data_IF_833519063528
#
_entry.id   IF_833519063528
#
_cell.length_a   1.000
_cell.length_b   1.000
_cell.length_c   1.000
_cell.angle_alpha   90.00
_cell.angle_beta   90.00
_cell.angle_gamma   90.00
#
_symmetry.space_group_name_H-M   'P 1'
#
loop_
_entity.id
_entity.type
_entity.pdbx_description
1 polymer ?
#
# COMPACT_ATOMS: atom_id res chain seq x y z
N UNK A 1 13.03 -14.59 -9.24
CA UNK A 1 13.09 -14.77 -8.29
C UNK A 1 14.41 -16.14 -8.57
N UNK A 2 15.43 -16.05 -8.12
CA UNK A 2 16.25 -17.22 -8.28
C UNK A 2 15.73 -18.06 -6.96
N UNK A 3 15.75 -19.46 -6.91
CA UNK A 3 15.51 -20.39 -6.45
C UNK A 3 15.90 -20.40 -5.18
N UNK A 4 17.37 -20.11 -4.43
CA UNK A 4 18.23 -19.51 -3.85
C UNK A 4 18.24 -18.96 -3.14
N UNK A 5 17.87 -17.62 -3.50
CA UNK A 5 17.20 -16.59 -3.17
C UNK A 5 16.01 -16.70 -1.88
N UNK A 6 15.02 -17.80 -2.08
CA UNK A 6 14.12 -17.98 -1.37
C UNK A 6 14.96 -19.19 0.09
N UNK A 7 15.64 -19.88 -0.59
CA UNK A 7 16.66 -21.21 0.72
C UNK A 7 17.24 -20.39 1.17
N UNK A 8 18.07 -19.31 1.13
CA UNK A 8 18.39 -18.63 2.09
C UNK A 8 17.68 -17.21 2.84
N UNK A 9 16.75 -17.13 2.56
CA UNK A 9 15.72 -16.67 3.30
C UNK A 9 15.14 -17.78 4.23
N UNK A 10 14.48 -18.91 3.73
CA UNK A 10 14.12 -19.57 4.99
C UNK A 10 15.44 -19.83 6.00
N UNK A 11 16.96 -20.13 5.47
CA UNK A 11 17.92 -20.28 6.50
C UNK A 11 17.88 -19.27 7.37
N UNK A 12 17.73 -17.77 7.40
CA UNK A 12 18.16 -16.89 7.92
C UNK A 12 16.84 -16.54 8.61
N UNK A 13 15.79 -17.43 8.62
CA UNK A 13 14.11 -17.52 9.02
C UNK A 13 14.66 -18.68 10.19
N UNK A 14 15.48 -19.63 10.07
CA UNK A 14 15.30 -20.74 10.60
C UNK A 14 16.53 -20.64 11.90
N UNK A 15 17.39 -19.88 11.16
CA UNK A 15 18.35 -19.34 12.53
C UNK A 15 18.34 -18.46 13.36
N UNK A 16 17.18 -17.46 12.95
CA UNK A 16 16.54 -16.40 14.21
C UNK A 16 15.57 -16.86 14.69
N UNK A 17 14.95 -18.12 14.51
CA UNK A 17 13.72 -18.80 15.02
C UNK A 17 14.45 -19.66 16.40
N UNK A 18 16.34 -20.43 16.10
CA UNK A 18 16.30 -20.90 16.83
C UNK A 18 16.95 -21.10 18.61
N UNK A 19 17.31 -19.64 18.78
CA UNK A 19 18.52 -19.19 19.67
C UNK A 19 17.64 -17.88 20.25
N UNK A 20 16.57 -17.08 19.95
CA UNK A 20 16.41 -15.83 20.46
C UNK A 20 15.35 -16.02 21.54
N UNK A 21 15.87 -16.02 23.11
CA UNK A 21 14.97 -16.02 24.13
C UNK A 21 14.23 -14.69 24.40
N UNK A 22 14.34 -13.68 23.47
CA UNK A 22 13.76 -12.59 23.75
C UNK A 22 13.39 -12.16 22.33
N UNK A 23 11.80 -12.04 22.54
CA UNK A 23 10.95 -11.02 21.74
C UNK A 23 10.74 -10.94 20.20
N UNK A 24 12.32 -10.57 19.81
CA UNK A 24 12.34 -10.15 18.32
C UNK A 24 13.32 -10.96 17.79
N UNK A 25 12.95 -11.64 17.03
CA UNK A 25 13.55 -12.70 15.94
C UNK A 25 14.10 -12.55 14.68
N UNK A 26 15.44 -11.84 14.73
CA UNK A 26 16.09 -10.60 13.09
C UNK A 26 17.14 -11.40 13.27
N UNK A 27 17.71 -12.91 11.86
CA UNK A 27 18.40 -12.99 11.32
C UNK A 27 18.79 -11.88 9.89
N UNK A 28 20.34 -12.75 9.86
CA UNK A 28 21.15 -12.31 8.95
C UNK A 28 21.75 -13.03 8.45
N UNK A 29 21.90 -13.09 7.09
CA UNK A 29 22.97 -14.55 6.20
C UNK A 29 23.93 -13.55 5.47
N UNK A 30 25.27 -13.38 5.30
CA UNK A 30 25.91 -13.39 4.41
C UNK A 30 26.37 -14.19 3.22
N UNK A 31 25.82 -14.65 2.15
CA UNK A 31 26.38 -15.65 1.08
C UNK A 31 27.27 -14.97 0.16
N UNK A 32 28.38 -15.73 -0.53
CA UNK A 32 29.26 -15.63 -1.62
C UNK A 32 28.50 -15.58 -2.79
N UNK A 33 29.23 -14.99 -3.67
CA UNK A 33 28.85 -15.47 -5.36
C UNK A 33 28.52 -16.76 -5.66
N UNK A 34 28.80 -17.27 -4.89
CA UNK A 34 29.28 -19.24 -5.43
C UNK A 34 28.20 -19.73 -4.67
N UNK A 35 27.23 -18.59 -3.57
CA UNK A 35 25.98 -19.52 -3.46
C UNK A 35 26.47 -20.05 -1.95
N UNK A 36 27.59 -19.92 -1.63
CA UNK A 36 27.68 -20.55 -0.12
C UNK A 36 27.67 -19.21 1.21
N UNK A 37 27.13 -19.95 2.30
CA UNK A 37 27.00 -19.34 3.56
C UNK A 37 28.33 -19.06 4.09
N UNK A 38 28.42 -17.50 4.44
CA UNK A 38 30.03 -17.73 4.65
C UNK A 38 29.87 -16.87 6.11
N UNK A 39 29.01 -16.42 6.41
CA UNK A 39 28.28 -15.63 8.27
C UNK A 39 26.96 -16.04 8.54
N UNK A 40 26.62 -15.97 9.97
CA UNK A 40 25.27 -15.43 9.80
C UNK A 40 25.57 -14.83 11.52
N UNK A 41 24.33 -14.07 11.72
CA UNK A 41 24.29 -13.37 13.13
C UNK A 41 22.88 -13.06 13.43
N UNK A 42 22.85 -13.44 14.21
CA UNK A 42 20.96 -13.13 14.90
C UNK A 42 20.67 -12.39 16.17
N UNK A 43 19.45 -11.50 16.42
CA UNK A 43 19.55 -11.21 18.12
C UNK A 43 19.40 -12.10 19.33
N UNK A 44 20.34 -11.26 19.94
CA UNK A 44 20.49 -12.35 21.18
C UNK A 44 21.15 -13.55 21.32
N UNK A 45 22.17 -13.82 20.26
CA UNK A 45 23.26 -14.88 19.95
C UNK A 45 24.42 -14.24 20.93
N UNK A 46 24.45 -12.53 20.99
CA UNK A 46 25.49 -12.82 22.47
C UNK A 46 24.50 -11.63 23.34
N UNK A 47 24.81 -11.96 24.65
CA UNK A 47 23.68 -11.51 25.82
C UNK A 47 23.18 -9.70 25.54
N UNK A 48 22.36 -9.27 25.13
CA UNK A 48 22.21 -8.10 25.01
C UNK A 48 22.70 -7.14 23.96
N UNK A 49 23.17 -8.15 22.78
CA UNK A 49 23.61 -7.32 21.14
C UNK A 49 22.72 -7.85 20.36
N UNK A 50 22.37 -6.78 19.66
CA UNK A 50 21.91 -6.89 18.10
C UNK A 50 22.42 -8.01 17.11
N UNK A 51 21.92 -8.16 16.31
CA UNK A 51 22.70 -8.41 15.07
C UNK A 51 23.76 -7.91 14.37
N UNK A 52 23.70 -6.71 13.78
CA UNK A 52 24.97 -5.97 13.80
C UNK A 52 26.18 -6.06 13.87
N UNK A 53 26.03 -5.80 15.38
CA UNK A 53 27.52 -5.47 15.68
C UNK A 53 27.95 -7.36 15.74
N UNK A 54 27.83 -8.08 15.69
CA UNK A 54 27.84 -9.30 15.53
C UNK A 54 28.37 -9.77 14.34
N UNK A 55 27.81 -9.47 12.90
CA UNK A 55 27.66 -9.37 11.67
C UNK A 55 29.16 -8.64 11.47
N UNK A 56 29.07 -7.32 11.76
CA UNK A 56 30.65 -6.77 11.70
C UNK A 56 31.81 -7.38 12.43
N UNK A 57 31.74 -7.67 13.31
CA UNK A 57 32.77 -8.57 14.07
C UNK A 57 32.97 -9.87 13.21
N UNK A 58 32.03 -10.44 12.64
CA UNK A 58 32.67 -11.40 11.93
C UNK A 58 33.11 -11.05 10.37
N UNK A 59 32.39 -10.02 9.63
CA UNK A 59 33.04 -9.48 8.39
C UNK A 59 34.74 -9.02 8.99
N UNK A 60 34.95 -9.01 9.84
CA UNK A 60 36.53 -8.69 10.13
C UNK A 60 36.84 -9.69 10.41
N UNK A 61 36.29 -10.80 11.30
CA UNK A 61 37.27 -11.83 11.48
C UNK A 61 37.70 -12.46 10.40
N UNK A 62 36.50 -12.73 9.36
CA UNK A 62 37.13 -13.81 8.14
C UNK A 62 37.81 -12.86 6.85
N UNK A 63 37.72 -12.02 7.20
CA UNK A 63 38.52 -11.30 6.29
C UNK A 63 37.61 -10.75 5.31
N UNK A 64 36.61 -10.55 5.10
CA UNK A 64 35.95 -10.60 3.93
C UNK A 64 35.26 -9.50 3.03
N UNK A 65 36.39 -9.42 1.52
CA UNK A 65 36.55 -8.43 0.62
C UNK A 65 35.98 -8.45 -0.38
N UNK A 66 35.30 -9.74 -0.98
CA UNK A 66 34.67 -9.75 -2.18
C UNK A 66 33.26 -9.66 -2.34
N UNK A 67 32.62 -9.62 -3.65
CA UNK A 67 31.23 -9.33 -3.64
C UNK A 67 30.27 -10.27 -3.27
N UNK A 68 29.25 -10.15 -1.98
CA UNK A 68 28.35 -11.16 -1.34
C UNK A 68 26.77 -10.87 -1.43
N UNK A 69 26.01 -11.36 -1.48
CA UNK A 69 24.46 -10.90 -0.94
C UNK A 69 24.29 -11.20 0.49
N UNK A 70 23.80 -10.30 0.58
CA UNK A 70 23.17 -10.36 2.54
C UNK A 70 21.66 -10.60 2.14
N UNK A 71 20.75 -11.94 3.47
CA UNK A 71 20.15 -12.05 3.56
C UNK A 71 19.13 -11.24 4.90
N UNK A 72 18.26 -10.08 5.11
CA UNK A 72 17.81 -10.18 6.57
C UNK A 72 16.38 -10.27 6.46
N UNK A 73 15.81 -10.69 8.08
CA UNK A 73 14.71 -11.20 8.07
C UNK A 73 13.85 -9.62 8.26
N UNK A 74 14.71 -8.94 8.95
CA UNK A 74 13.87 -7.66 9.37
C UNK A 74 15.01 -6.41 9.00
N UNK A 75 14.85 -5.31 8.68
CA UNK A 75 16.16 -4.45 8.89
C UNK A 75 15.48 -3.50 10.05
N UNK A 76 16.14 -3.92 11.20
CA UNK A 76 15.69 -2.88 12.61
C UNK A 76 16.54 -2.02 12.85
N UNK A 77 17.47 -1.49 11.99
CA UNK A 77 18.77 -0.29 11.60
C UNK A 77 18.05 0.94 11.46
N UNK A 78 18.00 1.80 12.08
CA UNK A 78 17.44 3.55 11.77
C UNK A 78 18.78 4.46 12.07
N UNK A 79 18.77 5.43 11.31
CA UNK A 79 19.53 6.53 11.22
C UNK A 79 21.05 5.94 11.33
N UNK A 80 22.21 6.62 12.17
CA UNK A 80 23.18 6.33 12.09
C UNK A 80 23.39 4.43 11.88
N UNK A 81 22.50 3.93 12.34
CA UNK A 81 22.82 2.34 11.78
C UNK A 81 22.51 1.67 10.90
N UNK A 82 22.13 2.06 10.29
CA UNK A 82 21.36 1.93 8.99
C UNK A 82 23.29 2.60 7.91
N UNK A 83 23.28 3.85 8.61
CA UNK A 83 24.74 4.30 7.51
C UNK A 83 25.79 3.41 8.04
N UNK A 84 25.71 2.91 9.46
CA UNK A 84 26.98 2.32 9.37
C UNK A 84 27.14 1.12 8.59
N UNK A 85 25.74 0.21 8.54
CA UNK A 85 25.52 -1.07 7.70
C UNK A 85 26.07 -0.76 5.91
N UNK A 86 25.38 0.43 5.26
CA UNK A 86 25.71 1.37 4.28
C UNK A 86 27.10 1.14 4.03
N UNK A 87 28.15 1.51 4.78
CA UNK A 87 29.32 1.73 4.77
C UNK A 87 29.90 0.27 4.89
N UNK A 88 29.82 -0.51 6.11
CA UNK A 88 30.18 -1.91 6.07
C UNK A 88 29.70 -2.97 4.68
N UNK A 89 28.53 -2.39 4.07
CA UNK A 89 28.76 -3.42 2.98
C UNK A 89 29.27 -3.22 1.53
N UNK A 90 29.17 -1.05 1.70
CA UNK A 90 30.30 -1.12 0.46
C UNK A 90 31.40 -1.25 0.47
N UNK A 91 32.15 -1.07 2.01
CA UNK A 91 33.54 -2.03 2.28
C UNK A 91 34.05 -3.10 2.04
N UNK A 92 32.77 -4.50 2.12
CA UNK A 92 32.90 -5.39 1.92
C UNK A 92 32.42 -5.69 0.29
N UNK A 93 32.02 -5.05 -0.63
CA UNK A 93 31.33 -4.55 -1.87
C UNK A 93 29.98 -5.93 -1.82
N UNK A 94 29.48 -5.60 -1.44
CA UNK A 94 28.06 -6.48 -1.11
C UNK A 94 27.34 -5.92 -2.48
N UNK A 95 26.78 -6.42 -3.69
CA UNK A 95 25.94 -6.21 -4.47
C UNK A 95 24.59 -6.14 -4.29
N UNK A 96 24.27 -6.74 -3.28
CA UNK A 96 22.48 -7.05 -3.31
C UNK A 96 22.37 -7.25 -1.67
N UNK A 97 21.35 -6.79 -1.53
CA UNK A 97 20.49 -6.96 0.18
C UNK A 97 19.23 -7.65 0.18
N UNK A 98 18.82 -8.46 0.67
CA UNK A 98 17.35 -9.08 0.50
C UNK A 98 16.80 -8.57 2.05
N UNK A 99 15.95 -8.22 1.91
CA UNK A 99 15.24 -7.96 3.03
C UNK A 99 13.70 -8.47 3.19
N UNK A 100 13.58 -9.20 3.81
CA UNK A 100 12.42 -10.08 4.32
C UNK A 100 11.00 -9.62 4.18
N UNK A 101 11.25 -8.42 5.55
CA UNK A 101 10.14 -7.88 5.92
C UNK A 101 10.73 -5.99 6.81
N UNK A 102 10.21 -5.28 6.35
CA UNK A 102 10.89 -3.96 7.04
C UNK A 102 10.23 -4.08 7.93
N UNK A 103 11.03 -3.28 8.98
CA UNK A 103 10.77 -2.66 10.17
C UNK A 103 9.57 -1.83 10.25
N UNK A 104 8.55 -2.47 11.15
CA UNK A 104 7.57 -1.10 10.69
C UNK A 104 7.67 0.26 11.59
N UNK A 105 8.56 -0.34 12.70
CA UNK A 105 9.46 0.79 13.23
C UNK A 105 9.98 2.04 12.94
N UNK A 106 10.44 1.69 11.88
CA UNK A 106 10.73 2.29 11.15
C UNK A 106 10.76 3.58 10.26
N UNK A 107 10.32 5.00 10.47
CA UNK A 107 10.07 6.16 9.61
C UNK A 107 10.49 6.20 8.50
N UNK A 108 11.73 6.12 8.39
CA UNK A 108 12.73 6.38 7.44
C UNK A 108 12.98 5.20 6.66
N UNK A 109 11.96 4.43 5.84
CA UNK A 109 12.58 3.59 5.13
C UNK A 109 12.47 3.66 3.74
N UNK A 110 12.66 4.51 3.25
CA UNK A 110 12.40 4.88 1.88
C UNK A 110 13.20 6.42 1.42
N UNK A 111 13.29 7.14 2.27
CA UNK A 111 13.72 8.54 1.76
C UNK A 111 15.39 8.72 2.11
N UNK A 112 15.90 8.13 1.35
CA UNK A 112 17.34 8.29 1.19
C UNK A 112 18.26 7.00 2.56
N UNK A 113 17.44 5.87 2.42
CA UNK A 113 18.54 5.09 3.68
C UNK A 113 19.54 4.37 2.69
N UNK A 114 20.32 4.34 3.09
CA UNK A 114 21.69 4.06 1.94
C UNK A 114 21.41 2.47 1.66
N UNK A 115 21.05 1.92 2.85
CA UNK A 115 20.59 0.15 2.53
C UNK A 115 19.92 -0.03 1.60
N UNK A 116 18.03 0.31 1.79
CA UNK A 116 17.12 0.25 0.87
C UNK A 116 17.57 0.99 -1.01
N UNK A 117 18.46 2.06 -0.79
CA UNK A 117 18.86 2.67 -2.20
C UNK A 117 20.06 1.98 -3.06
N UNK A 118 20.62 0.83 -2.17
CA UNK A 118 21.22 -0.04 -3.07
C UNK A 118 20.68 -1.45 -2.90
N UNK A 119 19.84 -1.36 -2.13
CA UNK A 119 18.86 -3.13 -1.69
C UNK A 119 17.71 -3.25 -2.94
N UNK A 120 18.21 -4.11 -3.49
CA UNK A 120 16.74 -5.33 -4.06
C UNK A 120 16.02 -5.60 -2.64
N UNK A 121 14.71 -4.89 -2.60
CA UNK A 121 14.17 -5.24 -1.69
C UNK A 121 12.69 -6.17 -2.13
N UNK A 122 13.59 -7.86 -2.33
CA UNK A 122 12.98 -8.77 -3.12
C UNK A 122 11.82 -8.80 -2.34
N UNK A 123 10.13 -8.92 -3.15
CA UNK A 123 9.36 -9.91 -2.41
C UNK A 123 9.68 -11.12 -2.51
N UNK A 124 9.37 -11.29 -1.56
CA UNK A 124 9.36 -13.35 -0.85
C UNK A 124 8.10 -13.69 -1.22
N UNK A 125 8.07 -14.69 -1.07
CA UNK A 125 6.87 -15.83 -1.03
C UNK A 125 5.50 -15.70 0.06
N UNK A 126 4.18 -15.79 0.07
CA UNK A 126 3.95 -15.09 1.28
C UNK A 126 3.89 -15.50 2.55
N UNK A 127 3.94 -17.07 2.17
CA UNK A 127 4.75 -17.97 3.19
C UNK A 127 5.54 -17.72 3.89
N UNK A 128 6.95 -16.95 3.45
CA UNK A 128 8.04 -16.59 4.23
C UNK A 128 7.65 -15.36 4.86
N UNK A 129 7.00 -14.56 4.35
CA UNK A 129 7.21 -13.10 5.42
C UNK A 129 5.60 -13.67 5.90
N UNK A 130 4.72 -14.41 6.25
CA UNK A 130 3.86 -14.86 7.25
C UNK A 130 4.77 -15.35 8.32
N UNK A 131 5.74 -16.73 8.27
CA UNK A 131 6.61 -17.07 9.07
C UNK A 131 7.44 -15.72 9.68
N UNK A 132 7.76 -15.02 9.24
CA UNK A 132 8.68 -13.49 9.68
C UNK A 132 8.10 -12.82 10.31
N UNK A 133 6.80 -12.70 9.96
CA UNK A 133 5.62 -11.96 10.99
C UNK A 133 5.29 -12.37 11.93
N UNK A 134 5.08 -13.95 11.94
CA UNK A 134 4.35 -14.76 13.39
C UNK A 134 5.56 -14.83 14.24
N UNK A 135 6.53 -14.52 13.81
CA UNK A 135 7.93 -14.99 14.54
C UNK A 135 8.24 -13.47 15.57
N UNK A 136 7.71 -12.39 14.97
CA UNK A 136 8.12 -10.86 14.92
C UNK A 136 7.01 -10.28 15.69
N UNK A 137 5.99 -11.16 16.10
CA UNK A 137 4.28 -10.34 16.37
C UNK A 137 4.26 -9.52 17.51
N UNK A 138 5.38 -9.35 18.62
CA UNK A 138 5.32 -8.27 19.42
C UNK A 138 5.89 -6.97 18.98
N UNK A 139 6.95 -7.20 18.49
CA UNK A 139 7.68 -5.95 17.53
C UNK A 139 6.32 -5.40 16.65
N UNK A 140 5.64 -6.16 15.83
CA UNK A 140 4.56 -5.87 15.29
C UNK A 140 3.52 -5.29 15.57
N UNK A 141 3.20 -5.62 16.80
CA UNK A 141 2.20 -5.19 17.84
C UNK A 141 2.54 -4.15 18.35
N UNK A 142 3.78 -3.75 18.66
CA UNK A 142 4.20 -2.34 19.23
C UNK A 142 3.88 -1.01 18.27
N UNK A 143 4.64 -1.58 17.03
CA UNK A 143 4.12 -0.93 16.26
C UNK A 143 3.67 -0.24 15.76
N UNK A 144 2.09 -1.22 15.68
CA UNK A 144 0.76 -0.72 15.71
C UNK A 144 0.35 0.29 16.67
N UNK A 145 0.60 0.16 18.07
CA UNK A 145 0.44 1.27 19.07
C UNK A 145 0.76 2.72 18.59
N UNK A 146 2.19 2.45 18.47
CA UNK A 146 2.52 3.92 17.66
C UNK A 146 2.22 4.43 16.81
N UNK A 147 1.75 3.53 15.43
CA UNK A 147 1.56 3.80 14.44
C UNK A 147 -0.45 4.69 14.71
N UNK A 148 -0.95 3.72 16.03
CA UNK A 148 -2.22 4.55 16.35
C UNK A 148 -2.19 5.16 16.78
N UNK A 149 -1.14 6.07 17.55
CA UNK A 149 -0.38 7.29 18.22
C UNK A 149 0.10 8.37 17.23
N UNK A 150 0.63 7.64 15.96
CA UNK A 150 0.88 8.43 15.29
C UNK A 150 -0.26 9.94 14.56
N UNK A 151 -0.10 11.29 14.72
CA UNK A 151 -0.69 11.79 13.82
C UNK A 151 -1.42 11.85 12.44
N UNK A 152 -0.19 11.49 11.82
CA UNK A 152 -0.05 11.29 10.30
C UNK A 152 -0.33 10.15 9.96
N UNK A 153 -0.76 8.88 11.00
CA UNK A 153 -1.81 7.99 10.01
C UNK A 153 -3.11 7.94 9.72
N UNK A 154 -3.56 7.94 8.54
CA UNK A 154 -4.39 8.46 8.38
C UNK A 154 -5.92 7.56 8.29
N UNK A 155 -5.45 6.07 8.79
CA UNK A 155 -6.69 5.63 8.39
C UNK A 155 -7.75 5.38 9.91
N UNK A 156 -6.69 5.45 10.96
CA UNK A 156 -7.15 5.26 12.19
C UNK A 156 -8.26 6.61 12.66
N UNK A 157 -7.66 7.51 11.95
CA UNK A 157 -8.35 9.60 11.58
C UNK A 157 -10.01 8.99 11.06
N UNK A 158 -9.69 8.63 9.97
CA UNK A 158 -11.16 7.92 9.24
C UNK A 158 -11.77 7.32 10.29
N UNK A 159 -11.83 6.44 10.69
CA UNK A 159 -12.70 5.73 11.52
C UNK A 159 -13.19 6.60 12.51
N UNK A 160 -12.34 7.67 13.15
CA UNK A 160 -12.82 7.79 14.03
C UNK A 160 -13.54 9.20 13.89
N UNK A 161 -13.14 10.12 12.40
CA UNK A 161 -13.77 11.23 12.10
C UNK A 161 -15.51 10.63 11.79
N UNK A 162 -15.22 9.89 10.82
CA UNK A 162 -17.08 8.59 10.63
C UNK A 162 -17.32 8.99 11.98
N UNK A 163 -17.09 8.02 12.95
CA UNK A 163 -17.54 7.87 14.12
C UNK A 163 -18.43 9.18 14.87
N UNK A 164 -17.31 10.42 14.82
CA UNK A 164 -17.53 11.43 15.06
C UNK A 164 -19.04 12.62 14.70
N UNK A 165 -18.59 12.15 12.57
CA UNK A 165 -19.53 13.02 12.18
C UNK A 165 -21.08 12.09 12.51
N UNK A 166 -21.24 10.58 12.80
CA UNK A 166 -21.90 10.03 13.01
C UNK A 166 -22.95 9.78 13.96
N UNK A 167 -22.07 10.26 15.19
CA UNK A 167 -22.43 10.96 16.00
C UNK A 167 -23.05 11.91 16.35
N UNK A 168 -22.78 12.74 15.56
CA UNK A 168 -23.55 14.66 15.58
C UNK A 168 -24.41 14.35 14.75
N UNK A 169 -24.86 13.26 13.81
CA UNK A 169 -26.06 13.24 13.47
C UNK A 169 -27.26 12.39 13.98
N UNK A 170 -26.95 11.81 15.62
CA UNK A 170 -27.52 10.80 16.34
C UNK A 170 -27.18 9.25 16.23
N UNK A 171 -26.06 8.99 15.49
CA UNK A 171 -25.70 7.34 15.61
C UNK A 171 -24.79 7.33 16.53
N UNK A 172 -24.92 7.10 17.60
CA UNK A 172 -23.70 6.79 18.40
C UNK A 172 -22.83 5.59 18.00
N UNK A 173 -21.95 5.57 17.26
CA UNK A 173 -21.04 4.36 16.57
C UNK A 173 -19.73 5.03 17.47
N UNK A 174 -19.06 3.60 17.85
CA UNK A 174 -17.92 3.91 18.01
C UNK A 174 -16.21 3.89 16.73
N UNK A 175 -15.97 4.02 17.32
CA UNK A 175 -14.40 3.75 15.94
C UNK A 175 -14.42 2.18 15.77
N UNK A 176 -14.75 1.21 17.00
CA UNK A 176 -14.65 -0.01 16.72
C UNK A 176 -15.86 -0.41 16.14
N UNK A 177 -16.92 -0.04 16.30
CA UNK A 177 -18.30 -0.09 14.92
C UNK A 177 -17.70 0.10 13.70
N UNK A 178 -17.38 0.86 13.41
CA UNK A 178 -16.97 1.98 12.22
C UNK A 178 -15.83 0.38 12.03
N UNK A 179 -14.63 0.23 12.66
CA UNK A 179 -13.95 -0.66 11.83
C UNK A 179 -14.31 -2.04 11.91
N UNK A 180 -15.27 -2.44 12.86
CA UNK A 180 -15.51 -3.79 12.37
C UNK A 180 -16.93 -4.13 10.98
N UNK A 181 -17.13 -2.77 11.25
CA UNK A 181 -18.32 -2.74 9.91
C UNK A 181 -18.02 -1.88 8.75
N UNK A 182 -16.91 -2.35 7.89
CA UNK A 182 -16.40 -1.56 6.80
C UNK A 182 -17.45 -1.85 5.40
N UNK A 183 -17.57 -0.61 4.79
CA UNK A 183 -18.24 -0.16 3.83
C UNK A 183 -19.17 0.69 3.98
N UNK A 184 -19.74 1.16 3.15
CA UNK A 184 -21.07 2.01 3.39
C UNK A 184 -22.30 1.25 3.36
N UNK A 185 -22.42 0.30 2.60
CA UNK A 185 -23.66 -0.74 3.18
C UNK A 185 -23.54 -1.26 4.65
N UNK A 186 -22.59 -2.13 5.04
CA UNK A 186 -22.72 -2.38 5.77
C UNK A 186 -22.47 -1.87 7.31
N UNK A 187 -22.13 0.10 7.22
CA UNK A 187 -22.28 0.70 7.90
C UNK A 187 -23.72 1.28 8.24
N UNK A 188 -24.44 1.14 7.41
CA UNK A 188 -25.66 1.24 6.91
C UNK A 188 -26.97 0.76 7.35
N UNK A 189 -26.45 -0.74 7.22
CA UNK A 189 -27.04 -1.61 7.40
C UNK A 189 -27.14 -1.92 9.41
N UNK A 190 -25.77 -1.51 10.10
CA UNK A 190 -25.63 -1.76 11.25
C UNK A 190 -26.30 -0.11 12.00
N UNK A 191 -26.59 0.86 11.26
CA UNK A 191 -27.75 2.09 11.63
C UNK A 191 -28.98 1.50 11.84
N UNK A 192 -28.96 0.92 10.58
CA UNK A 192 -30.72 0.68 10.41
C UNK A 192 -31.06 -0.90 11.81
N UNK A 193 -30.27 -1.52 11.93
CA UNK A 193 -30.23 -2.70 12.89
C UNK A 193 -30.10 -1.97 14.28
N UNK A 194 -29.71 -1.19 14.82
CA UNK A 194 -29.28 -0.40 15.99
C UNK A 194 -30.45 0.88 16.22
N UNK A 195 -30.69 1.63 15.38
CA UNK A 195 -31.94 2.82 15.41
C UNK A 195 -33.10 2.37 14.80
N UNK A 196 -32.98 1.61 14.08
CA UNK A 196 -34.67 1.47 13.71
C UNK A 196 -34.91 2.07 12.15
N UNK A 197 -33.76 3.10 12.22
CA UNK A 197 -33.56 4.04 10.83
C UNK A 197 -34.28 3.34 9.60
N UNK A 198 -34.80 3.74 8.87
CA UNK A 198 -34.60 3.69 7.29
C UNK A 198 -33.36 3.59 6.22
N UNK A 199 -33.09 2.42 5.36
CA UNK A 199 -31.94 1.93 5.05
C UNK A 199 -31.05 3.76 3.57
N UNK A 200 -32.03 3.94 2.92
CA UNK A 200 -31.83 5.01 2.15
C UNK A 200 -31.38 6.05 3.22
N UNK A 201 -31.95 6.98 4.80
CA UNK A 201 -31.36 7.56 5.39
C UNK A 201 -30.04 7.21 6.05
N UNK A 202 -29.92 5.96 6.43
CA UNK A 202 -28.73 5.01 7.13
C UNK A 202 -27.65 5.52 6.17
N UNK A 203 -27.37 4.77 4.93
CA UNK A 203 -26.82 5.21 4.12
C UNK A 203 -26.40 6.99 3.49
N UNK A 204 -27.37 7.51 3.33
CA UNK A 204 -27.22 8.97 3.44
C UNK A 204 -25.97 9.52 4.36
N UNK A 205 -26.62 9.05 5.68
CA UNK A 205 -25.39 9.37 6.78
C UNK A 205 -24.11 8.48 6.90
N UNK A 206 -23.92 8.08 6.82
CA UNK A 206 -22.54 7.30 6.10
C UNK A 206 -21.90 7.48 5.05
N UNK A 207 -22.49 8.32 4.12
CA UNK A 207 -22.27 8.72 2.92
C UNK A 207 -21.67 10.13 3.26
N UNK A 208 -22.33 10.96 3.95
CA UNK A 208 -22.11 12.30 4.35
C UNK A 208 -21.09 12.11 5.31
N UNK A 209 -20.84 10.89 6.18
CA UNK A 209 -19.84 11.12 7.53
C UNK A 209 -18.37 10.77 6.71
N UNK A 210 -18.65 9.52 5.41
CA UNK A 210 -17.28 9.11 4.93
C UNK A 210 -16.75 10.85 4.47
N UNK A 211 -17.52 11.45 3.40
CA UNK A 211 -17.19 12.23 2.75
C UNK A 211 -16.74 13.48 3.12
N UNK A 212 -17.16 14.04 4.78
CA UNK A 212 -16.49 14.77 5.85
C UNK A 212 -15.30 14.07 6.40
N UNK A 213 -14.88 13.06 6.33
CA UNK A 213 -14.17 12.40 6.81
C UNK A 213 -12.98 12.86 6.02
N UNK A 214 -12.77 11.93 4.81
CA UNK A 214 -12.02 12.24 3.75
C UNK A 214 -11.95 14.03 3.30
N UNK A 215 -12.91 14.43 3.26
CA UNK A 215 -12.52 16.16 2.94
C UNK A 215 -11.63 16.78 3.95
N UNK A 216 -12.29 16.82 5.37
CA UNK A 216 -10.98 17.40 6.44
C UNK A 216 -9.85 16.21 6.61
N UNK A 217 -9.61 15.11 6.08
CA UNK A 217 -7.94 14.58 5.58
C UNK A 217 -7.89 15.31 4.36
N UNK A 218 -7.95 15.77 3.32
CA UNK A 218 -7.38 16.13 2.02
C UNK A 218 -7.02 17.93 2.47
N UNK A 219 -7.89 18.34 3.75
CA UNK A 219 -7.62 20.17 3.46
C UNK A 219 -7.27 20.17 4.55
N UNK A 220 -6.51 19.60 5.61
CA UNK A 220 -5.43 19.72 6.62
C UNK A 220 -4.11 19.06 6.48
N UNK A 221 -4.25 17.94 5.43
CA UNK A 221 -2.57 17.13 5.32
C UNK A 221 -2.09 18.05 4.05
N UNK A 222 -0.84 18.19 4.62
CA UNK A 222 0.02 18.86 3.71
C UNK A 222 0.62 17.62 2.73
N UNK A 223 0.34 17.17 1.94
CA UNK A 223 0.50 16.13 0.79
C UNK A 223 1.82 16.78 -0.40
N UNK A 224 2.87 17.89 0.54
CA UNK A 224 3.72 18.23 -0.20
C UNK A 224 4.91 17.09 -0.27
N UNK A 225 4.59 15.77 0.88
CA UNK A 225 5.77 14.91 0.26
C UNK A 225 4.72 13.92 -0.61
N UNK A 226 5.03 13.69 -1.34
CA UNK A 226 4.69 12.38 -2.36
C UNK A 226 5.75 11.50 -2.21
N UNK A 227 5.12 10.32 -1.61
CA UNK A 227 5.49 9.18 -1.66
C UNK A 227 6.38 8.43 -3.28
N UNK A 228 5.54 9.05 -4.22
CA UNK A 228 5.48 8.23 -5.09
C UNK A 228 7.33 9.19 -6.09
N UNK A 229 7.71 10.40 -5.37
CA UNK A 229 8.88 11.10 -5.95
C UNK A 229 9.79 10.30 -5.01
N UNK A 230 9.59 9.25 -3.99
CA UNK A 230 10.48 8.52 -3.56
C UNK A 230 10.63 6.57 -3.88
N UNK A 231 9.31 6.87 -5.15
CA UNK A 231 9.35 5.50 -5.62
C UNK A 231 9.55 5.62 -7.20
N UNK A 232 10.67 6.33 -7.30
CA UNK A 232 10.69 6.63 -8.72
C UNK A 232 10.06 5.38 -9.73
N UNK A 233 9.84 5.26 -10.85
CA UNK A 233 8.86 4.47 -11.48
C UNK A 233 7.38 4.04 -11.86
N UNK A 234 7.09 4.54 -10.68
CA UNK A 234 5.42 4.49 -10.81
C UNK A 234 4.95 4.74 -12.06
N UNK A 235 4.91 6.06 -12.02
CA UNK A 235 4.20 6.75 -13.58
C UNK A 235 4.83 5.30 -14.97
N UNK A 236 6.03 5.26 -15.12
CA UNK A 236 6.27 4.45 -16.13
C UNK A 236 5.93 2.91 -15.60
N UNK A 237 5.22 2.35 -14.95
CA UNK A 237 4.62 1.14 -14.33
C UNK A 237 3.01 1.51 -14.81
N UNK A 238 2.63 2.57 -14.58
CA UNK A 238 1.43 2.75 -15.05
C UNK A 238 0.93 2.50 -16.36
N UNK A 239 1.85 3.31 -17.26
CA UNK A 239 2.06 3.30 -18.81
C UNK A 239 2.48 2.20 -19.36
N UNK A 240 3.26 1.90 -18.33
CA UNK A 240 3.21 0.31 -19.10
C UNK A 240 2.11 -0.81 -19.21
N UNK A 241 1.21 -0.60 -18.53
CA UNK A 241 -0.12 -1.44 -18.04
C UNK A 241 -0.73 -0.75 -19.25
N UNK A 242 -0.72 0.30 -19.03
CA UNK A 242 -1.85 1.61 -19.95
C UNK A 242 -1.48 0.88 -21.91
N UNK A 243 -0.05 0.66 -21.99
CA UNK A 243 0.63 0.15 -23.08
C UNK A 243 -0.05 -0.89 -23.62
N UNK A 244 -0.02 -1.99 -22.96
CA UNK A 244 -0.54 -3.65 -22.94
C UNK A 244 -2.01 -3.23 -22.87
N UNK A 245 -2.44 -2.67 -22.70
CA UNK A 245 -4.66 -2.58 -22.49
C UNK A 245 -4.69 -1.40 -23.73
N UNK A 246 -4.23 -0.72 -24.18
CA UNK A 246 -4.32 0.14 -25.14
C UNK A 246 -3.45 0.60 -26.40
N UNK A 247 -3.56 0.57 -27.51
CA UNK A 247 -2.95 1.11 -28.78
C UNK A 247 -2.77 2.88 -28.73
N UNK A 248 -4.09 3.25 -27.99
CA UNK A 248 -4.32 4.76 -28.08
C UNK A 248 -3.48 5.51 -26.90
N UNK A 249 -3.46 7.24 -27.66
CA UNK A 249 -2.53 7.76 -26.46
C UNK A 249 -3.66 8.52 -25.55
N UNK A 250 -3.00 8.21 -24.27
CA UNK A 250 -3.91 9.21 -22.83
C UNK A 250 -4.56 10.55 -23.43
N UNK A 251 -3.66 10.88 -23.99
CA UNK A 251 -4.59 12.67 -24.89
C UNK A 251 -5.67 12.42 -25.62
N UNK A 252 -5.94 11.22 -26.46
CA UNK A 252 -6.22 10.82 -27.09
C UNK A 252 -8.39 10.15 -26.75
N UNK A 253 -7.92 9.79 -25.29
CA UNK A 253 -9.10 9.25 -24.98
C UNK A 253 -9.75 9.92 -23.86
N UNK A 254 -10.86 9.96 -23.77
CA UNK A 254 -11.87 10.67 -22.36
C UNK A 254 -11.62 9.43 -21.07
N UNK A 255 -11.25 10.42 -20.14
CA UNK A 255 -10.65 9.43 -18.83
C UNK A 255 -11.74 10.02 -17.85
N UNK A 256 -12.08 8.70 -17.13
CA UNK A 256 -12.30 8.91 -15.95
C UNK A 256 -11.30 8.91 -14.72
N UNK A 257 -10.96 9.53 -14.02
CA UNK A 257 -9.89 9.04 -12.63
C UNK A 257 -10.90 9.23 -11.16
N UNK A 258 -11.23 8.09 -10.50
CA UNK A 258 -11.31 8.01 -9.41
C UNK A 258 -10.75 8.03 -8.38
N UNK A 259 -11.35 8.72 -7.25
CA UNK A 259 -10.67 8.25 -6.03
C UNK A 259 -9.44 9.35 -6.20
N UNK A 260 -9.32 10.71 -7.00
CA UNK A 260 -8.00 10.97 -7.14
C UNK A 260 -6.99 11.65 -5.86
N UNK A 261 -7.78 11.80 -4.64
CA UNK A 261 -7.23 12.02 -3.42
C UNK A 261 -6.95 13.72 -3.95
N UNK A 262 -5.75 14.01 -3.27
CA UNK A 262 -5.18 15.20 -3.18
C UNK A 262 -4.25 15.77 -4.56
N UNK A 263 -4.94 14.57 -5.78
CA UNK A 263 -4.21 14.59 -6.95
C UNK A 263 -2.75 14.95 -7.51
N UNK A 264 -2.12 14.77 -6.77
CA UNK A 264 -1.00 14.55 -7.29
C UNK A 264 -0.19 13.86 -8.11
N UNK A 265 -0.71 12.49 -8.11
CA UNK A 265 -0.82 11.20 -9.15
C UNK A 265 -1.34 11.63 -10.69
N UNK A 266 -2.46 11.98 -10.28
CA UNK A 266 -3.22 12.41 -11.60
C UNK A 266 -2.56 14.01 -12.02
N UNK A 267 -1.81 14.57 -11.19
CA UNK A 267 -1.33 15.47 -11.83
C UNK A 267 -0.15 15.05 -13.24
N UNK A 268 0.73 14.37 -12.40
CA UNK A 268 1.70 14.00 -13.15
C UNK A 268 1.45 12.69 -13.63
N UNK A 269 0.40 12.29 -14.28
CA UNK A 269 -0.13 11.35 -15.33
C UNK A 269 -0.93 12.21 -16.54
N UNK A 270 -2.07 12.93 -16.29
CA UNK A 270 -2.92 13.38 -16.73
C UNK A 270 -2.99 15.36 -17.52
N UNK A 271 -2.21 15.60 -16.90
CA UNK A 271 -1.79 17.62 -17.12
C UNK A 271 -2.12 17.38 -18.71
N UNK A 272 -1.38 16.81 -19.41
CA UNK A 272 -1.59 16.57 -20.83
C UNK A 272 -2.64 16.48 -21.37
N UNK A 273 -4.14 15.89 -20.37
CA UNK A 273 -5.01 15.28 -21.30
C UNK A 273 -6.25 16.07 -21.46
N UNK A 274 -6.64 16.57 -22.55
CA UNK A 274 -7.60 17.50 -22.86
C UNK A 274 -9.04 17.09 -22.09
N UNK A 275 -9.27 15.62 -22.09
CA UNK A 275 -10.66 14.79 -21.96
C UNK A 275 -10.34 14.07 -20.81
N UNK A 276 -10.08 15.17 -19.59
CA UNK A 276 -10.24 14.10 -17.98
C UNK A 276 -11.09 14.67 -17.10
N UNK A 277 -11.92 13.82 -16.72
CA UNK A 277 -12.89 14.03 -15.35
C UNK A 277 -12.03 13.34 -14.28
N UNK A 278 -12.40 13.84 -13.44
CA UNK A 278 -11.97 13.81 -11.99
C UNK A 278 -13.38 13.56 -10.93
N UNK A 279 -13.27 12.45 -10.29
CA UNK A 279 -14.42 12.55 -9.59
C UNK A 279 -13.98 11.76 -7.80
N UNK A 280 -14.44 12.14 -6.90
CA UNK A 280 -13.56 11.98 -5.72
C UNK A 280 -15.16 12.07 -4.63
N UNK A 281 -15.13 11.50 -3.51
CA UNK A 281 -16.07 11.91 -2.51
C UNK A 281 -15.91 13.22 -1.57
N UNK A 282 -14.40 14.05 -1.94
CA UNK A 282 -13.34 14.72 -1.05
C UNK A 282 -13.97 15.90 -2.14
N UNK A 283 -14.62 16.81 -1.67
CA UNK A 283 -14.36 17.95 -2.28
C UNK A 283 -12.92 19.52 -2.17
N UNK A 284 -12.31 18.90 -1.54
CA UNK A 284 -10.99 19.65 -0.81
C UNK A 284 -9.91 19.01 -1.96
N UNK A 285 -10.10 17.49 -2.20
CA UNK A 285 -9.32 16.92 -3.15
C UNK A 285 -9.27 17.48 -4.70
N UNK A 286 -11.03 17.89 -4.98
CA UNK A 286 -10.99 18.20 -6.18
C UNK A 286 -10.60 19.78 -6.51
N UNK A 287 -10.81 20.39 -5.35
CA UNK A 287 -10.53 21.51 -5.46
C UNK A 287 -8.82 21.86 -5.37
N UNK A 288 -8.23 20.94 -5.24
CA UNK A 288 -6.73 21.00 -5.42
C UNK A 288 -6.56 20.32 -6.52
N UNK A 289 -6.79 19.50 -7.16
CA UNK A 289 -6.98 18.60 -8.92
C UNK A 289 -7.27 20.08 -9.45
N UNK A 290 -8.24 20.91 -9.49
CA UNK A 290 -8.41 21.88 -10.54
C UNK A 290 -7.88 23.23 -10.62
N UNK A 291 -6.71 23.14 -9.34
CA UNK A 291 -5.97 24.46 -9.39
C UNK A 291 -4.50 23.82 -10.33
N UNK A 292 -4.39 22.48 -10.05
CA UNK A 292 -3.46 21.75 -10.96
C UNK A 292 -3.47 21.54 -12.45
N UNK A 293 -4.98 20.70 -12.90
CA UNK A 293 -4.85 21.02 -14.17
C UNK A 293 -6.58 21.77 -14.30
N UNK A 294 -6.36 22.79 -14.72
CA UNK A 294 -7.32 24.05 -14.74
C UNK A 294 -8.64 23.73 -15.82
N UNK A 295 -8.81 23.07 -16.80
CA UNK A 295 -9.42 22.40 -18.04
C UNK A 295 -10.07 21.21 -17.58
N UNK A 296 -9.84 20.54 -16.67
CA UNK A 296 -10.47 19.48 -16.14
C UNK A 296 -12.16 19.43 -15.52
N UNK A 297 -12.75 18.83 -15.89
CA UNK A 297 -13.97 18.33 -15.00
C UNK A 297 -13.49 17.55 -14.14
N UNK A 298 -14.66 18.37 -12.48
CA UNK A 298 -14.46 17.69 -11.68
C UNK A 298 -15.90 17.02 -11.19
N UNK A 299 -16.31 16.26 -10.62
CA UNK A 299 -17.54 15.31 -9.83
C UNK A 299 -17.62 15.34 -8.98
N UNK A 300 -17.96 15.58 -7.64
CA UNK A 300 -18.50 15.03 -6.29
C UNK A 300 -19.01 13.56 -6.39
N UNK A 301 -18.49 12.58 -6.17
CA UNK A 301 -18.89 11.38 -6.13
C UNK A 301 -18.45 10.43 -6.08
N UNK A 302 -19.01 8.85 -5.26
CA UNK A 302 -18.67 7.93 -4.76
C UNK A 302 -17.94 7.33 -6.01
N UNK A 303 -17.33 6.51 -5.95
CA UNK A 303 -16.97 5.32 -6.68
C UNK A 303 -18.00 4.01 -6.76
N UNK A 304 -18.74 3.74 -5.89
CA UNK A 304 -20.23 2.92 -5.11
C UNK A 304 -21.20 3.62 -6.52
N UNK A 305 -21.21 4.85 -6.70
CA UNK A 305 -22.36 5.80 -7.28
C UNK A 305 -21.97 7.09 -8.24
N UNK A 306 -21.63 6.54 -9.19
CA UNK A 306 -21.41 7.92 -10.74
C UNK A 306 -22.72 8.04 -11.40
N UNK A 307 -24.10 8.09 -10.46
CA UNK A 307 -24.88 8.19 -11.40
C UNK A 307 -25.32 9.75 -11.82
N UNK A 308 -23.99 10.71 -11.83
CA UNK A 308 -23.83 11.83 -12.06
C UNK A 308 -23.24 11.92 -13.29
N UNK A 309 -22.98 10.62 -13.72
CA UNK A 309 -21.88 10.62 -14.89
C UNK A 309 -22.91 9.80 -16.05
N UNK A 310 -22.95 10.12 -17.07
CA UNK A 310 -23.47 8.85 -18.33
C UNK A 310 -22.88 7.58 -18.59
N UNK A 311 -24.01 6.98 -19.30
CA UNK A 311 -23.44 5.52 -19.65
C UNK A 311 -22.36 5.75 -20.65
N UNK A 312 -22.03 4.81 -20.96
CA UNK A 312 -20.60 4.65 -22.31
C UNK A 312 -20.32 5.88 -22.75
N UNK A 313 -19.28 6.56 -21.79
CA UNK A 313 -19.06 7.71 -21.57
C UNK A 313 -17.61 7.82 -21.79
N UNK A 314 -16.59 7.40 -21.35
CA UNK A 314 -15.37 6.83 -21.01
C UNK A 314 -14.36 6.22 -21.59
N UNK A 315 -13.48 6.53 -22.56
CA UNK A 315 -12.44 5.48 -23.05
C UNK A 315 -11.83 4.74 -21.82
N UNK A 316 -11.45 5.03 -21.06
CA UNK A 316 -10.05 4.89 -20.07
C UNK A 316 -10.68 4.96 -18.32
N UNK A 317 -10.51 4.16 -17.79
CA UNK A 317 -11.14 4.18 -15.97
C UNK A 317 -10.00 4.19 -15.18
N UNK A 318 -9.76 5.38 -15.00
CA UNK A 318 -8.65 4.95 -14.06
C UNK A 318 -9.08 5.21 -12.35
N UNK A 319 -8.00 4.45 -11.23
CA UNK A 319 -8.44 4.52 -10.04
C UNK A 319 -7.01 4.12 -9.28
N UNK A 320 -6.17 4.38 -8.47
CA UNK A 320 -5.40 4.25 -8.15
C UNK A 320 -5.16 4.15 -6.57
N UNK A 321 -4.90 3.10 -5.96
CA UNK A 321 -4.92 2.89 -4.48
C UNK A 321 -6.55 3.26 -4.31
N UNK A 322 -7.43 3.60 -4.43
CA UNK A 322 -8.55 3.87 -3.70
C UNK A 322 -9.35 2.26 -3.70
N UNK A 323 -8.74 1.60 -4.44
CA UNK A 323 -9.53 0.21 -3.84
C UNK A 323 -8.53 -0.92 -3.18
N UNK A 324 -7.69 0.02 -1.99
CA UNK A 324 -6.93 -0.62 -0.61
C UNK A 324 -8.09 -0.08 0.31
N UNK A 325 -9.51 1.11 0.01
CA UNK A 325 -9.89 1.69 0.93
C UNK A 325 -11.00 0.45 1.73
N UNK A 326 -11.19 0.43 2.35
CA UNK A 326 -12.14 -0.52 3.32
C UNK A 326 -13.33 0.20 3.50
N UNK A 327 -13.72 1.55 3.06
CA UNK A 327 -14.75 2.00 3.19
C UNK A 327 -15.46 2.45 2.34
N UNK A 328 -15.23 1.42 1.04
CA UNK A 328 -16.82 1.43 0.01
C UNK A 328 -16.83 -0.03 -0.37
N UNK A 329 -18.01 -0.34 -1.11
CA UNK A 329 -18.23 -1.68 -2.16
C UNK A 329 -17.87 -1.99 -3.05
N UNK A 330 -16.53 -3.01 -3.42
CA UNK A 330 -15.36 -3.08 -4.74
C UNK A 330 -16.25 -3.32 -5.70
N UNK A 331 -17.62 -4.18 -5.43
CA UNK A 331 -18.50 -4.59 -6.13
C UNK A 331 -19.38 -3.75 -6.86
N UNK A 332 -19.78 -2.95 -5.86
CA UNK A 332 -20.66 -1.79 -6.72
C UNK A 332 -19.94 -1.03 -7.61
N UNK A 333 -18.33 -0.61 -7.31
CA UNK A 333 -17.65 0.21 -7.68
C UNK A 333 -17.18 0.03 -9.13
N UNK A 334 -17.37 -1.59 -9.43
CA UNK A 334 -16.77 -2.40 -10.13
C UNK A 334 -18.29 -2.11 -11.41
N UNK A 335 -19.17 -2.66 -10.72
CA UNK A 335 -20.65 -2.11 -12.02
C UNK A 335 -20.69 -0.79 -12.35
N UNK A 336 -20.43 0.17 -11.33
CA UNK A 336 -20.42 1.53 -11.74
C UNK A 336 -19.30 1.88 -13.08
N UNK A 337 -18.33 1.28 -12.27
CA UNK A 337 -17.11 1.41 -13.36
C UNK A 337 -17.31 1.00 -15.00
N UNK A 338 -18.01 -0.21 -14.77
CA UNK A 338 -18.47 -0.94 -16.08
C UNK A 338 -19.59 -0.03 -16.99
N UNK A 339 -20.68 0.55 -15.92
CA UNK A 339 -21.73 1.57 -16.56
C UNK A 339 -21.09 2.17 -17.36
N UNK A 340 -20.10 3.79 -16.70
CA UNK A 340 -19.44 4.71 -17.76
C UNK A 340 -18.93 4.04 -18.51
N UNK A 341 -18.00 3.37 -18.86
CA UNK A 341 -16.99 2.96 -19.73
C UNK A 341 -17.71 2.47 -20.84
N UNK A 342 -17.25 2.66 -22.29
CA UNK A 342 -17.60 2.43 -24.08
C UNK A 342 -17.19 0.96 -23.89
N UNK A 343 -18.41 0.10 -24.68
CA UNK A 343 -17.95 -1.19 -24.92
C UNK A 343 -16.19 -0.91 -25.60
N UNK A 344 -15.31 -2.04 -25.20
CA UNK A 344 -14.26 -1.41 -25.61
C UNK A 344 -13.36 -1.19 -24.95
N UNK A 345 -13.71 -0.44 -23.91
CA UNK A 345 -12.97 0.76 -22.90
C UNK A 345 -11.85 0.17 -22.29
N UNK A 346 -11.08 0.32 -21.07
CA UNK A 346 -10.33 -0.06 -20.05
C UNK A 346 -10.97 0.37 -18.99
N UNK A 347 -9.95 -0.38 -17.92
CA UNK A 347 -10.46 -0.27 -16.83
C UNK A 347 -8.56 -0.40 -16.26
N UNK A 348 -8.38 0.61 -15.46
CA UNK A 348 -6.94 0.14 -14.52
C UNK A 348 -7.17 0.95 -13.01
N UNK A 349 -7.21 -0.09 -12.10
CA UNK A 349 -7.11 -0.11 -10.98
C UNK A 349 -6.06 -0.07 -10.26
N UNK A 350 -5.77 0.22 -9.32
CA UNK A 350 -4.51 -0.29 -8.61
C UNK A 350 -4.40 -0.50 -7.03
N UNK A 351 -3.96 -1.27 -6.54
CA UNK A 351 -3.84 -1.83 -4.62
C UNK A 351 -2.24 -2.02 -4.53
N UNK A 352 -2.08 -1.24 -3.55
CA UNK A 352 -1.03 -1.49 -2.63
C UNK A 352 -0.43 -2.49 -2.73
N UNK A 353 1.24 -2.74 -2.74
CA UNK A 353 1.52 -4.42 -2.73
C UNK A 353 2.57 -4.83 -1.53
N UNK A 354 1.67 -3.94 -0.51
CA UNK A 354 2.03 -4.19 0.89
C UNK A 354 1.65 -2.73 1.32
N UNK A 355 1.83 -2.66 2.71
CA UNK A 355 1.41 -1.53 3.18
C UNK A 355 1.70 -0.30 2.93
N UNK A 356 0.70 0.59 2.69
CA UNK A 356 0.78 2.02 2.88
C UNK A 356 1.13 3.36 4.04
N UNK A 357 2.44 3.43 3.97
CA UNK A 357 3.15 4.33 4.81
C UNK A 357 2.37 5.89 4.17
N UNK A 358 1.73 6.44 4.92
CA UNK A 358 0.85 7.66 4.35
C UNK A 358 1.85 8.84 5.01
N UNK A 359 2.88 8.91 6.11
CA UNK A 359 3.47 9.99 6.17
C UNK A 359 4.70 10.40 4.97
N UNK A 360 4.65 9.13 4.63
CA UNK A 360 6.05 9.41 3.20
C UNK A 360 5.00 8.51 1.83
N UNK A 361 4.08 8.29 2.07
CA UNK A 361 3.22 8.06 0.88
C UNK A 361 3.90 6.79 0.32
N UNK A 362 4.61 6.01 0.98
CA UNK A 362 5.36 4.87 0.35
C UNK A 362 4.74 3.51 0.63
N UNK A 363 4.86 2.99 -0.33
CA UNK A 363 4.38 1.29 -0.56
C UNK A 363 5.45 0.36 0.36
N UNK A 364 5.18 -0.19 1.42
CA UNK A 364 6.14 -1.01 1.74
C UNK A 364 5.75 -2.35 1.00
N UNK A 365 6.77 -3.26 0.38
CA UNK A 365 5.96 -4.23 -0.02
C UNK A 365 5.93 -5.70 0.87
N UNK A 366 5.01 -6.32 0.64
CA UNK A 366 4.64 -7.25 1.65
C UNK A 366 4.70 -6.69 2.91
N UNK A 367 4.29 -5.83 4.00
CA UNK A 367 4.21 -5.23 4.89
C UNK A 367 2.72 -5.33 5.00
N UNK A 368 2.68 -6.24 6.41
CA UNK A 368 1.34 -6.79 6.97
C UNK A 368 1.29 -6.44 7.70
N UNK A 369 0.44 -5.58 8.53
CA UNK A 369 0.03 -5.13 10.02
C UNK A 369 -1.00 -5.92 10.36
N UNK A 370 -0.88 -6.71 11.64
CA UNK A 370 -2.11 -7.41 11.82
C UNK A 370 -2.88 -6.24 12.74
N UNK A 371 -4.18 -6.01 12.90
CA UNK A 371 -5.37 -5.60 13.60
C UNK A 371 -5.48 -3.90 13.35
N UNK A 372 -4.65 -3.99 12.28
CA UNK A 372 -5.42 -2.37 11.71
C UNK A 372 -6.62 -2.50 11.48
N UNK A 373 -6.70 -1.52 10.32
CA UNK A 373 -8.33 -1.04 9.21
C UNK A 373 -7.49 -2.00 8.28
N UNK A 374 -6.98 -2.79 7.86
CA UNK A 374 -6.44 -3.72 6.56
C UNK A 374 -7.09 -4.84 7.71
N UNK A 375 -7.88 -5.29 7.77
CA UNK A 375 -8.74 -6.47 8.33
C UNK A 375 -7.64 -7.21 8.32
N UNK A 376 -7.43 -7.58 9.54
CA UNK A 376 -6.02 -8.85 9.74
C UNK A 376 -4.94 -9.20 9.50
N UNK A 377 -4.93 -9.14 8.14
CA UNK A 377 -3.43 -9.39 7.14
C UNK A 377 -4.00 -8.42 6.10
N UNK A 378 -3.71 -7.38 5.85
CA UNK A 378 -4.07 -6.74 4.34
C UNK A 378 -2.80 -7.78 3.71
N UNK A 379 -3.20 -8.13 2.81
CA UNK A 379 -2.69 -8.70 1.51
C UNK A 379 -3.02 -7.98 -0.01
N UNK A 380 -2.00 -7.25 -0.48
CA UNK A 380 -2.02 -6.73 -1.56
C UNK A 380 -2.47 -7.62 -2.84
N UNK A 381 -1.93 -8.59 -2.62
CA UNK A 381 -2.21 -9.68 -3.64
C UNK A 381 -3.68 -10.94 -3.57
N UNK A 382 -3.79 -10.75 -2.60
CA UNK A 382 -5.79 -10.99 -2.04
C UNK A 382 -6.33 -10.06 -2.31
N UNK A 383 -6.01 -8.81 -2.18
CA UNK A 383 -7.00 -7.96 -2.67
C UNK A 383 -7.05 -7.96 -4.14
N UNK A 384 -6.17 -7.72 -4.67
CA UNK A 384 -6.32 -7.62 -6.47
C UNK A 384 -6.92 -8.96 -6.30
N UNK A 385 -6.60 -9.97 -6.39
CA UNK A 385 -7.38 -11.85 -6.45
C UNK A 385 -9.08 -10.82 -6.16
N UNK A 386 -8.94 -10.37 -5.36
CA UNK A 386 -10.50 -10.10 -4.93
C UNK A 386 -11.58 -9.08 -6.42
N UNK A 387 -10.81 -8.32 -6.27
CA UNK A 387 -10.98 -7.16 -7.23
C UNK A 387 -10.97 -7.70 -8.37
N UNK A 388 -10.11 -8.41 -9.05
CA UNK A 388 -9.97 -9.08 -10.22
C UNK A 388 -11.35 -10.32 -10.33
N UNK A 389 -11.83 -10.60 -9.74
CA UNK A 389 -13.38 -11.70 -9.39
C UNK A 389 -14.32 -10.66 -9.63
N UNK A 390 -14.45 -9.39 -8.56
CA UNK A 390 -15.62 -8.59 -8.55
C UNK A 390 -15.88 -7.76 -10.37
N UNK A 391 -14.56 -7.54 -10.87
CA UNK A 391 -14.50 -6.69 -12.24
C UNK A 391 -15.05 -7.94 -13.31
N UNK A 392 -14.25 -9.34 -13.07
CA UNK A 392 -14.99 -10.47 -13.78
C UNK A 392 -16.46 -10.50 -13.85
N UNK A 393 -17.07 -10.36 -12.51
CA UNK A 393 -18.50 -10.44 -12.08
C UNK A 393 -19.32 -9.28 -12.74
N UNK A 394 -18.54 -8.14 -12.72
CA UNK A 394 -19.60 -6.81 -13.31
C UNK A 394 -19.64 -6.49 -14.43
N UNK A 395 -18.56 -7.89 -15.29
CA UNK A 395 -18.63 -8.17 -17.24
C UNK A 395 -17.71 -7.48 -17.86
N UNK A 396 -16.62 -7.08 -16.93
CA UNK A 396 -15.05 -6.76 -17.71
C UNK A 396 -14.54 -7.69 -18.11
N UNK A 397 -14.11 -8.32 -19.43
CA UNK A 397 -13.26 -9.47 -19.86
C UNK A 397 -11.90 -8.94 -20.05
N UNK A 398 -11.24 -10.36 -20.02
CA UNK A 398 -9.59 -9.83 -20.18
C UNK A 398 -8.35 -9.29 -18.69
N UNK A 399 -9.19 -9.87 -17.78
CA UNK A 399 -8.71 -9.41 -16.52
C UNK A 399 -7.36 -9.86 -16.04
N UNK A 400 -6.59 -8.89 -16.21
CA UNK A 400 -5.03 -9.05 -16.08
C UNK A 400 -4.29 -8.23 -14.84
N UNK A 401 -3.79 -8.80 -14.38
CA UNK A 401 -2.84 -8.33 -13.09
C UNK A 401 -0.99 -8.28 -13.18
N UNK A 402 -0.33 -7.27 -12.90
CA UNK A 402 0.89 -6.48 -13.50
C UNK A 402 1.19 -6.15 -11.56
N UNK A 403 1.52 -7.01 -11.31
CA UNK A 403 2.86 -6.84 -9.83
C UNK A 403 3.70 -6.27 -10.03
N UNK A 404 3.79 -4.77 -9.29
CA UNK A 404 5.45 -4.04 -9.55
C UNK A 404 5.63 -3.98 -7.96
N UNK A 405 6.76 -3.48 -7.71
CA UNK A 405 7.63 -3.01 -6.30
C UNK A 405 6.81 -2.68 -5.44
N UNK A 406 5.46 -1.98 -5.20
CA UNK A 406 4.66 -0.44 -5.27
C UNK A 406 3.46 -0.97 -5.16
N UNK A 407 2.79 -1.33 -6.15
CA UNK A 407 1.27 -1.58 -6.50
C UNK A 407 1.43 -2.54 -7.45
N UNK A 408 0.00 -3.52 -7.10
CA UNK A 408 -0.36 -4.58 -7.99
C UNK A 408 -1.78 -3.81 -8.90
N UNK A 409 -1.04 -3.45 -10.12
CA UNK A 409 -2.06 -2.79 -11.08
C UNK A 409 -3.25 -4.17 -11.77
N UNK A 410 -4.53 -3.70 -11.86
CA UNK A 410 -5.39 -4.55 -12.44
C UNK A 410 -5.77 -3.92 -13.27
N UNK A 411 -5.74 -4.74 -14.65
CA UNK A 411 -6.25 -4.19 -16.35
C UNK A 411 -7.48 -4.64 -16.93
N UNK A 412 -8.22 -4.72 -17.48
CA UNK A 412 -9.58 -4.91 -17.53
C UNK A 412 -10.03 -4.48 -18.91
N UNK A 413 -11.04 -5.18 -19.57
CA UNK A 413 -11.68 -4.53 -20.67
C UNK A 413 -13.44 -4.74 -20.76
N UNK A 414 -13.64 -3.78 -20.67
CA UNK A 414 -15.12 -3.83 -20.53
C UNK A 414 -16.00 -4.13 -21.91
N UNK A 415 -16.92 -5.30 -21.50
CA UNK A 415 -17.69 -6.40 -22.72
C UNK A 415 -19.05 -5.67 -23.34
#
# INVERSE_FOLDING_TARGET
MSPDSTYWMNHVIEVARRESPSGQRVGVALVSPHDELICSAFDGEVRGASWFPILRRRIQEFGISSAHSVYLTINTLSGAGSFELAELLSAVRIDKVYVGLPDPALTNYLSGDPVTERGHVLRFPDDLQRQILVQNRDLYAASEQSIECNPHYSTHRISEAVSAKLMSMGFALTRSDVNAHRGRVALASLICTRYGTEYQEAERAVGDALAAAFDAKYGTYDYAYDARAANAGWADDFMAVYRRSSTRALTEVSILNVGVGAGHEAAALFSDCPRITFADIAESGLASISKRIPLSRTVVASAEDLSALPDDSFDLYVSLRTYNSSFFDTSAAASEAHRVLKPGAVIIVSVANGFLYTQRGCVVPGLIIPGTEFVDLYRGMDTANLIGAELDGAGFKDVRMFPTSTEIYLSAVAA
#
